data_IF_451469503783
#
_entry.id   IF_451469503783
#
_cell.length_a   1.000
_cell.length_b   1.000
_cell.length_c   1.000
_cell.angle_alpha   90.00
_cell.angle_beta   90.00
_cell.angle_gamma   90.00
#
_symmetry.space_group_name_H-M   'P 1'
#
loop_
_entity.id
_entity.type
_entity.pdbx_description
1 polymer ?
#
# COMPACT_ATOMS: atom_id res chain seq x y z
N UNK A 1 -4.16 -9.89 -20.18
CA UNK A 1 -2.69 -9.72 -19.27
C UNK A 1 -3.01 -8.40 -19.19
N UNK A 2 -1.89 -8.09 -18.20
CA UNK A 2 -2.09 -6.72 -17.77
C UNK A 2 -1.63 -5.35 -19.35
N UNK A 3 -1.12 -6.05 -19.77
CA UNK A 3 -0.60 -5.06 -21.57
C UNK A 3 -2.20 -4.69 -22.03
N UNK A 4 -3.02 -5.97 -21.98
CA UNK A 4 -4.11 -6.22 -22.93
C UNK A 4 -5.23 -5.05 -22.28
N UNK A 5 -4.86 -4.67 -21.23
CA UNK A 5 -5.81 -3.94 -20.18
C UNK A 5 -5.30 -2.42 -20.13
N UNK A 6 -4.33 -2.28 -21.12
CA UNK A 6 -3.34 -0.89 -21.52
C UNK A 6 -2.52 -0.80 -20.24
N UNK A 7 -1.92 -1.14 -19.45
CA UNK A 7 -1.34 -1.31 -18.31
C UNK A 7 0.54 -0.66 -18.71
N UNK A 8 0.78 0.08 -18.46
CA UNK A 8 1.98 0.52 -18.61
C UNK A 8 3.13 0.03 -17.77
N UNK A 9 3.51 -1.49 -17.73
CA UNK A 9 5.26 -1.75 -16.96
C UNK A 9 6.10 -1.45 -16.79
N UNK A 10 6.62 -0.89 -15.85
CA UNK A 10 8.07 -0.23 -15.93
C UNK A 10 8.56 -1.15 -15.32
N UNK A 11 9.86 -1.91 -16.03
CA UNK A 11 10.53 -2.72 -15.16
C UNK A 11 12.18 -2.34 -15.63
N UNK A 12 12.24 -1.52 -16.24
CA UNK A 12 13.82 -0.98 -16.45
C UNK A 12 14.28 -0.54 -15.14
N UNK A 13 15.12 -1.39 -14.16
CA UNK A 13 15.65 -0.91 -12.75
C UNK A 13 16.06 0.85 -12.83
N UNK A 14 16.01 1.14 -14.20
CA UNK A 14 16.78 2.77 -14.06
C UNK A 14 15.43 3.37 -13.01
N UNK A 15 15.68 3.81 -12.06
CA UNK A 15 14.83 4.56 -10.90
C UNK A 15 14.05 3.80 -10.34
N UNK A 16 14.37 2.34 -10.40
CA UNK A 16 13.56 1.26 -9.50
C UNK A 16 13.76 1.63 -7.69
N UNK A 17 14.79 1.80 -7.08
CA UNK A 17 15.30 2.06 -5.64
C UNK A 17 13.89 3.07 -5.12
N UNK A 18 14.03 4.35 -6.06
CA UNK A 18 12.60 5.36 -5.99
C UNK A 18 11.46 4.84 -5.72
N UNK A 19 11.10 4.07 -6.90
CA UNK A 19 9.81 3.07 -6.91
C UNK A 19 9.28 2.45 -5.40
N UNK A 20 10.42 1.20 -5.49
CA UNK A 20 10.32 0.32 -3.91
C UNK A 20 10.35 1.06 -2.93
N UNK A 21 11.15 2.30 -2.64
CA UNK A 21 11.51 2.89 -0.99
C UNK A 21 10.02 3.13 -0.72
N UNK A 22 8.86 3.43 -0.58
CA UNK A 22 7.57 2.92 -0.50
C UNK A 22 7.14 1.88 -0.17
N UNK A 23 7.25 0.92 -1.04
CA UNK A 23 6.60 -0.21 -0.41
C UNK A 23 7.68 -0.98 0.52
N UNK A 24 9.19 -1.00 0.49
CA UNK A 24 9.94 -1.34 1.56
C UNK A 24 9.83 -0.63 2.60
N UNK A 25 9.20 0.61 3.03
CA UNK A 25 8.93 1.69 4.10
C UNK A 25 7.47 0.58 4.41
N UNK A 26 6.55 0.30 3.94
CA UNK A 26 5.31 0.21 4.37
C UNK A 26 5.83 -1.42 4.59
N UNK A 27 6.15 -2.09 3.87
CA UNK A 27 6.38 -3.45 4.25
C UNK A 27 7.73 -3.74 5.73
N UNK A 28 8.36 -2.75 5.76
CA UNK A 28 8.76 -2.65 7.75
C UNK A 28 7.72 -2.45 8.41
N UNK A 29 6.99 -1.59 8.40
CA UNK A 29 5.40 -1.23 9.48
C UNK A 29 5.13 -2.12 9.36
N UNK A 30 4.57 -3.10 8.44
CA UNK A 30 3.77 -4.52 8.73
C UNK A 30 4.29 -5.26 9.18
N UNK A 31 6.03 -5.76 8.63
CA UNK A 31 6.82 -6.93 9.94
C UNK A 31 6.76 -6.00 11.45
N UNK A 32 7.11 -5.05 11.77
CA UNK A 32 7.38 -4.66 12.76
C UNK A 32 6.15 -4.36 13.98
N UNK A 33 4.64 -4.11 13.42
CA UNK A 33 3.58 -3.47 14.02
C UNK A 33 2.88 -4.75 14.27
N UNK A 34 2.53 -5.43 12.67
CA UNK A 34 2.00 -6.50 13.04
C UNK A 34 2.34 -8.32 13.18
N UNK A 35 3.67 -8.39 12.42
CA UNK A 35 4.26 -9.46 12.27
C UNK A 35 5.16 -9.98 13.11
N UNK A 36 6.10 -9.22 13.34
CA UNK A 36 7.51 -9.68 14.66
C UNK A 36 6.73 -9.63 16.03
N UNK A 37 5.90 -9.36 16.46
CA UNK A 37 5.06 -9.34 17.46
C UNK A 37 4.37 -10.64 18.13
N UNK A 38 3.09 -10.87 16.86
CA UNK A 38 2.42 -11.95 17.16
C UNK A 38 2.99 -13.39 15.86
N UNK A 39 2.50 -14.24 17.10
CA UNK A 39 2.70 -15.78 17.23
C UNK A 39 1.71 -16.44 15.97
N UNK A 40 1.64 -15.95 15.18
CA UNK A 40 0.22 -16.75 14.33
C UNK A 40 0.52 -18.13 13.80
N UNK A 41 -0.55 -19.26 14.04
CA UNK A 41 -0.60 -20.18 14.44
C UNK A 41 -0.35 -20.91 12.83
N UNK A 42 -1.36 -19.85 11.91
CA UNK A 42 -1.05 -20.57 10.43
C UNK A 42 -1.09 -19.03 9.40
N UNK A 43 -0.70 -19.32 8.17
CA UNK A 43 -0.43 -18.11 7.30
C UNK A 43 -1.77 -17.34 6.99
N UNK A 44 -2.52 -18.44 6.69
CA UNK A 44 -4.19 -17.36 6.90
C UNK A 44 -4.34 -16.89 7.75
N UNK A 45 -3.93 -17.24 8.97
CA UNK A 45 -4.09 -16.53 10.65
C UNK A 45 -3.73 -14.81 9.70
N UNK A 46 -1.91 -14.82 9.46
CA UNK A 46 -1.38 -13.95 9.17
C UNK A 46 -1.84 -13.12 8.30
N UNK A 47 -2.50 -13.36 6.94
CA UNK A 47 -3.31 -12.71 6.10
C UNK A 47 -4.38 -12.02 6.20
N UNK A 48 -5.16 -12.74 7.01
CA UNK A 48 -6.25 -12.09 7.67
C UNK A 48 -6.21 -10.56 8.57
N UNK A 49 -4.59 -11.05 9.63
CA UNK A 49 -4.36 -9.86 10.07
C UNK A 49 -3.51 -8.75 9.25
N UNK A 50 -2.93 -8.94 8.35
CA UNK A 50 -2.08 -8.14 7.46
C UNK A 50 -3.23 -7.74 6.74
N UNK A 51 -4.14 -7.77 6.55
CA UNK A 51 -5.39 -7.42 5.31
C UNK A 51 -6.32 -6.08 6.85
N UNK A 52 -6.33 -6.70 8.14
CA UNK A 52 -6.54 -6.14 8.89
C UNK A 52 -6.17 -4.49 9.12
N UNK A 53 -4.39 -4.55 9.18
CA UNK A 53 -4.15 -3.65 9.51
C UNK A 53 -3.73 -2.88 7.91
N UNK A 54 -4.01 -3.29 7.24
CA UNK A 54 -3.80 -2.53 5.90
C UNK A 54 -5.25 -1.34 5.63
N UNK A 55 -6.29 -2.16 6.18
CA UNK A 55 -7.69 -1.58 5.79
C UNK A 55 -7.52 -0.33 7.39
N UNK A 56 -7.24 -0.50 8.36
CA UNK A 56 -6.60 0.70 9.23
C UNK A 56 -5.49 1.35 8.94
N UNK A 57 -4.73 1.11 8.09
CA UNK A 57 -3.39 1.85 7.66
C UNK A 57 -4.30 3.10 6.33
N UNK A 58 -4.73 2.59 5.54
CA UNK A 58 -5.63 3.12 4.33
C UNK A 58 -6.80 4.22 4.83
N UNK A 59 -7.53 3.24 5.92
CA UNK A 59 -8.55 4.14 6.15
C UNK A 59 -8.69 5.08 7.52
N UNK A 60 -7.96 5.00 8.41
CA UNK A 60 -8.02 4.93 9.96
C UNK A 60 -6.39 6.37 10.25
N UNK A 61 -5.51 5.61 9.89
CA UNK A 61 -4.20 6.40 10.09
C UNK A 61 -3.83 7.49 9.40
N UNK A 62 -3.62 8.54 9.87
CA UNK A 62 -3.28 9.93 9.31
C UNK A 62 -2.30 10.03 8.80
N UNK A 63 -1.37 9.89 7.99
CA UNK A 63 -0.03 10.24 7.58
C UNK A 63 0.71 11.83 7.21
N UNK A 64 1.80 12.16 7.96
CA UNK A 64 2.55 13.24 8.23
C UNK A 64 2.45 13.49 6.37
N UNK A 65 3.39 12.40 5.50
CA UNK A 65 3.34 13.08 4.34
C UNK A 65 1.99 13.20 3.38
N UNK A 66 1.01 13.03 3.80
CA UNK A 66 -0.43 13.40 3.17
C UNK A 66 -1.37 14.55 4.40
N UNK A 67 -0.26 15.27 4.46
CA UNK A 67 -1.09 16.60 5.43
C UNK A 67 -2.29 16.33 6.16
N UNK A 68 -1.26 14.90 7.27
CA UNK A 68 -2.60 14.32 8.24
C UNK A 68 -4.13 14.08 7.56
N UNK A 69 -3.81 13.38 6.10
CA UNK A 69 -4.67 12.74 5.89
C UNK A 69 -4.86 11.33 5.52
N UNK A 70 -5.65 10.20 5.69
CA UNK A 70 -5.37 8.92 5.22
C UNK A 70 -5.73 8.44 3.54
N UNK A 71 -4.38 7.36 3.58
CA UNK A 71 -4.50 7.45 2.05
C UNK A 71 -5.79 7.47 1.37
N UNK A 72 -6.84 6.22 1.79
CA UNK A 72 -7.98 6.87 0.95
C UNK A 72 -8.49 7.98 0.95
N UNK A 73 -8.14 8.84 1.51
CA UNK A 73 -8.71 10.42 1.67
C UNK A 73 -8.05 11.14 0.64
N UNK A 74 -6.76 10.56 0.87
CA UNK A 74 -5.74 11.30 -0.32
C UNK A 74 -5.92 11.24 -1.57
N UNK A 75 -6.10 9.53 -2.03
CA UNK A 75 -5.98 8.85 -2.99
C UNK A 75 -7.48 8.98 -3.70
N UNK A 76 -8.78 8.92 -3.34
CA UNK A 76 -10.38 8.74 -3.62
C UNK A 76 -10.43 10.43 -3.81
N UNK A 77 -10.33 11.19 -2.94
CA UNK A 77 -10.37 12.78 -2.41
C UNK A 77 -9.88 13.62 -3.34
N UNK A 78 -8.97 13.37 -3.81
CA UNK A 78 -7.98 14.61 -4.74
C UNK A 78 -7.91 13.59 -6.28
N UNK A 79 -8.83 12.67 -6.42
CA UNK A 79 -8.31 12.35 -7.93
C UNK A 79 -9.92 12.37 -8.15
N UNK A 80 -10.05 13.68 -9.18
CA UNK A 80 -10.84 13.69 -10.17
C UNK A 80 -11.28 12.31 -10.93
N UNK A 81 -11.49 11.18 -10.79
CA UNK A 81 -12.24 10.30 -11.52
C UNK A 81 -11.61 10.77 -12.64
N UNK A 82 -10.49 9.96 -13.65
CA UNK A 82 -9.96 9.97 -15.03
C UNK A 82 -11.84 10.15 -15.84
N UNK A 83 -12.21 11.32 -16.06
CA UNK A 83 -12.46 11.15 -17.14
C UNK A 83 -11.82 10.99 -18.66
N UNK A 84 -12.01 9.53 -18.71
CA UNK A 84 -11.46 9.73 -19.83
C UNK A 84 -12.39 9.30 -20.91
N UNK A 85 -12.86 10.16 -22.28
CA UNK A 85 -13.26 10.42 -23.22
C UNK A 85 -13.11 9.21 -24.10
#
# INVERSE_FOLDING_TARGET
MLVDAGVKIRMNGRGSRRDDVFVERLWRSILYEEVDFRAYATFAAACASSGRYLGRYNGSCPHACFDRRTPDKADFTDTPLLASA
#
